data_IF_135562410442
#
_entry.id   IF_135562410442
#
_cell.length_a   1.000
_cell.length_b   1.000
_cell.length_c   1.000
_cell.angle_alpha   90.00
_cell.angle_beta   90.00
_cell.angle_gamma   90.00
#
_symmetry.space_group_name_H-M   'P 1'
#
loop_
_entity.id
_entity.type
_entity.pdbx_description
1 polymer ?
#
# COMPACT_ATOMS: atom_id res chain seq x y z
N UNK A 1 -16.89 9.54 -3.02
CA UNK A 1 -15.35 10.33 -3.35
C UNK A 1 -15.44 11.80 -2.86
N UNK A 2 -16.92 12.18 -2.67
CA UNK A 2 -17.42 13.52 -1.52
C UNK A 2 -16.44 13.62 -0.41
N UNK A 3 -17.21 12.41 0.54
CA UNK A 3 -16.61 12.25 2.10
C UNK A 3 -15.22 12.14 2.27
N UNK A 4 -14.50 11.67 1.15
CA UNK A 4 -13.12 11.98 0.95
C UNK A 4 -12.52 13.27 1.12
N UNK A 5 -13.60 14.65 0.52
CA UNK A 5 -13.03 15.53 -0.24
C UNK A 5 -13.12 16.60 1.08
N UNK A 6 -14.53 16.26 1.54
CA UNK A 6 -15.33 16.59 3.04
C UNK A 6 -14.04 16.70 4.79
N UNK A 7 -13.59 14.91 4.30
CA UNK A 7 -12.31 15.02 5.24
C UNK A 7 -11.36 15.64 5.10
N UNK A 8 -10.57 15.63 3.72
CA UNK A 8 -9.90 16.39 3.35
C UNK A 8 -10.05 17.95 3.45
N UNK A 9 -10.88 18.27 3.57
CA UNK A 9 -11.35 20.07 3.80
C UNK A 9 -10.91 20.13 5.45
N UNK A 10 -11.54 18.96 6.11
CA UNK A 10 -11.14 18.93 7.34
C UNK A 10 -9.96 19.13 8.81
N UNK A 11 -8.88 18.17 7.22
CA UNK A 11 -7.40 18.14 7.37
C UNK A 11 -7.03 19.85 7.14
N UNK A 12 -7.07 20.39 5.96
CA UNK A 12 -6.69 21.26 5.52
C UNK A 12 -6.97 22.45 6.99
N UNK A 13 -8.67 22.64 7.30
CA UNK A 13 -8.28 23.80 8.27
C UNK A 13 -7.67 23.14 9.88
N UNK A 14 -7.22 21.61 9.88
CA UNK A 14 -6.61 21.24 11.26
C UNK A 14 -5.44 21.80 10.97
N UNK A 15 -4.48 21.85 9.99
CA UNK A 15 -3.46 22.11 9.62
C UNK A 15 -3.22 23.93 9.42
N UNK A 16 -4.47 24.64 9.89
CA UNK A 16 -4.42 25.86 9.67
C UNK A 16 -4.62 26.77 8.42
N UNK A 17 -5.31 25.88 7.32
CA UNK A 17 -5.90 26.82 6.00
C UNK A 17 -7.29 27.07 6.65
N UNK A 18 -7.22 28.36 6.28
CA UNK A 18 -8.77 28.88 6.13
C UNK A 18 -9.33 28.91 5.37
N UNK A 19 -10.01 27.41 5.02
CA UNK A 19 -10.81 27.29 4.16
C UNK A 19 -12.58 27.39 4.87
N UNK A 20 -13.12 28.01 4.00
CA UNK A 20 -14.72 28.63 3.96
C UNK A 20 -15.79 27.56 3.89
N UNK A 21 -17.06 27.89 3.96
CA UNK A 21 -18.02 27.19 3.41
C UNK A 21 -18.34 27.58 1.84
N UNK A 22 -17.80 28.39 1.71
CA UNK A 22 -18.00 29.12 0.05
C UNK A 22 -16.76 28.47 -0.63
N UNK A 23 -16.08 28.36 -0.40
CA UNK A 23 -14.74 27.72 -0.85
C UNK A 23 -14.74 26.38 -0.68
N UNK A 24 -15.44 25.31 0.37
CA UNK A 24 -16.06 24.34 0.02
C UNK A 24 -16.92 23.41 -1.07
N UNK A 25 -17.95 24.44 -1.07
CA UNK A 25 -19.50 24.71 -1.77
C UNK A 25 -18.47 24.47 -3.57
N UNK A 26 -18.17 25.72 -3.58
CA UNK A 26 -17.20 26.05 -5.02
C UNK A 26 -16.24 24.62 -5.33
N UNK A 27 -15.35 23.86 -4.55
CA UNK A 27 -14.44 23.06 -4.80
C UNK A 27 -15.57 21.64 -4.92
N UNK A 28 -16.93 21.50 -4.39
CA UNK A 28 -17.93 20.40 -4.83
C UNK A 28 -18.36 20.49 -6.14
N UNK A 29 -18.86 21.85 -6.59
CA UNK A 29 -19.09 22.43 -7.90
C UNK A 29 -18.41 21.95 -9.33
N UNK A 30 -16.86 22.33 -8.72
CA UNK A 30 -16.10 22.05 -9.74
C UNK A 30 -15.78 20.56 -10.06
N UNK A 31 -15.66 19.71 -9.06
CA UNK A 31 -16.01 18.63 -9.28
C UNK A 31 -16.97 17.89 -9.82
N UNK A 32 -18.14 18.52 -9.33
CA UNK A 32 -19.31 17.91 -10.64
C UNK A 32 -19.01 18.09 -12.20
N UNK A 33 -18.28 19.14 -12.62
CA UNK A 33 -18.45 20.14 -13.65
C UNK A 33 -17.02 18.72 -14.55
N UNK A 34 -15.87 19.09 -14.09
CA UNK A 34 -14.33 18.27 -14.16
C UNK A 34 -14.14 17.25 -14.03
N UNK A 35 -15.08 16.71 -13.21
CA UNK A 35 -14.92 14.99 -12.89
C UNK A 35 -13.46 14.72 -12.22
N UNK A 36 -13.38 13.00 -12.02
CA UNK A 36 -12.03 12.91 -11.71
C UNK A 36 -11.06 11.74 -12.23
N UNK A 37 -11.49 11.96 -13.44
CA UNK A 37 -10.61 10.92 -13.91
C UNK A 37 -9.07 11.80 -14.45
N UNK A 38 -8.94 12.54 -14.62
CA UNK A 38 -7.76 13.07 -14.75
C UNK A 38 -7.23 13.57 -13.17
N UNK A 39 -6.23 13.25 -12.65
CA UNK A 39 -5.38 13.32 -11.49
C UNK A 39 -4.70 15.01 -11.06
N UNK A 40 -4.24 15.47 -12.43
CA UNK A 40 -3.64 16.89 -12.53
C UNK A 40 -4.88 17.74 -12.33
N UNK A 41 -5.89 17.60 -13.34
CA UNK A 41 -7.04 18.47 -13.91
C UNK A 41 -7.79 18.26 -11.78
N UNK A 42 -7.75 17.36 -11.68
CA UNK A 42 -8.70 17.28 -10.01
C UNK A 42 -7.57 17.61 -8.82
N UNK A 43 -6.40 17.60 -8.92
CA UNK A 43 -5.67 17.93 -7.99
C UNK A 43 -5.71 19.86 -8.40
N UNK A 44 -5.36 20.16 -9.06
CA UNK A 44 -5.24 21.93 -9.57
C UNK A 44 -6.91 22.62 -9.50
N UNK A 45 -7.56 21.84 -9.58
CA UNK A 45 -9.40 22.21 -9.35
C UNK A 45 -9.48 22.43 -7.78
N UNK A 46 -9.31 21.74 -6.95
CA UNK A 46 -9.13 21.50 -5.85
C UNK A 46 -8.19 22.55 -5.03
N UNK A 47 -7.27 22.74 -5.73
CA UNK A 47 -6.16 24.06 -5.29
C UNK A 47 -7.01 25.28 -5.64
N UNK A 48 -7.45 25.33 -6.54
CA UNK A 48 -7.75 26.63 -7.37
C UNK A 48 -9.59 26.94 -6.10
N UNK A 49 -9.74 25.98 -6.03
CA UNK A 49 -11.06 26.37 -5.16
C UNK A 49 -10.90 26.61 -3.71
N UNK A 50 -9.78 26.01 -2.82
CA UNK A 50 -9.65 26.12 -1.22
C UNK A 50 -8.55 26.78 -1.21
N UNK A 51 -7.41 27.41 -2.16
CA UNK A 51 -6.83 27.80 -1.96
C UNK A 51 -6.82 29.63 -1.86
N UNK A 52 -6.63 30.47 -0.79
CA UNK A 52 -6.77 31.89 -0.96
C UNK A 52 -5.51 32.30 -1.75
N UNK A 53 -4.21 32.13 -1.64
CA UNK A 53 -2.57 32.25 -1.26
C UNK A 53 -1.99 31.68 -1.24
N UNK A 54 -0.86 31.92 -1.38
CA UNK A 54 0.36 31.08 -1.91
C UNK A 54 1.00 30.32 -0.23
N UNK A 55 0.99 31.08 0.51
CA UNK A 55 1.29 30.31 1.96
C UNK A 55 0.36 29.24 2.26
N UNK A 56 -0.74 29.20 1.63
CA UNK A 56 -1.13 27.30 1.91
C UNK A 56 -0.94 26.63 1.23
N UNK A 57 -0.36 26.86 -0.06
CA UNK A 57 0.20 26.42 -1.18
C UNK A 57 1.38 24.55 -0.67
N UNK A 58 1.77 24.95 0.56
CA UNK A 58 2.93 23.94 1.30
C UNK A 58 2.04 23.22 1.74
N UNK A 59 0.95 23.27 3.14
CA UNK A 59 0.00 22.13 3.75
C UNK A 59 -0.81 21.58 2.98
N UNK A 60 -1.27 22.40 1.59
CA UNK A 60 -2.09 21.58 0.45
C UNK A 60 -1.44 20.66 -0.02
N UNK A 61 -0.38 20.96 -0.37
CA UNK A 61 0.68 20.08 -1.46
C UNK A 61 1.29 18.77 -0.48
N UNK A 62 1.47 18.79 1.02
CA UNK A 62 1.20 17.89 2.26
C UNK A 62 0.34 16.91 2.04
N UNK A 63 -0.55 18.00 2.19
CA UNK A 63 -1.59 17.11 2.36
C UNK A 63 -2.66 16.29 1.38
N UNK A 64 -2.68 16.75 0.43
CA UNK A 64 -3.29 16.57 -0.66
C UNK A 64 -3.05 14.54 -1.69
N UNK A 65 -1.60 14.70 -1.30
CA UNK A 65 -1.59 13.19 -1.50
C UNK A 65 -2.12 12.08 -0.45
N UNK A 66 -1.85 12.89 0.68
CA UNK A 66 -2.19 11.56 2.29
C UNK A 66 -3.90 11.07 1.50
N UNK A 67 -4.77 12.04 0.86
CA UNK A 67 -6.40 11.96 1.02
C UNK A 67 -6.06 11.18 -1.06
N UNK A 68 -5.69 11.84 -1.70
CA UNK A 68 -6.05 11.16 -2.84
C UNK A 68 -5.33 10.98 -3.72
N UNK A 69 -3.84 10.21 -3.21
CA UNK A 69 -3.17 9.39 -3.97
C UNK A 69 -3.91 8.06 -3.48
N UNK A 70 -4.08 7.02 -4.37
CA UNK A 70 -4.43 5.89 -4.71
C UNK A 70 -3.88 5.17 -3.67
N UNK A 71 -4.15 4.21 -2.81
CA UNK A 71 -4.81 5.15 -1.82
C UNK A 71 -3.69 5.70 -0.68
N UNK A 72 -3.90 5.18 0.21
CA UNK A 72 -2.78 4.81 1.70
C UNK A 72 -1.72 4.25 0.63
N UNK A 73 -0.52 4.31 0.92
CA UNK A 73 0.77 3.93 -0.43
C UNK A 73 0.26 3.47 -0.89
N UNK A 74 0.55 4.04 -2.21
CA UNK A 74 0.59 3.25 -3.38
C UNK A 74 0.09 1.08 -3.58
N UNK A 75 -0.63 1.08 -2.97
CA UNK A 75 -1.60 0.11 -3.30
C UNK A 75 -2.73 -0.31 -3.92
N UNK A 76 -3.37 0.82 -4.41
CA UNK A 76 -4.46 0.49 -5.23
C UNK A 76 -4.30 0.68 -7.17
N UNK A 77 -2.84 1.90 -7.27
CA UNK A 77 -2.54 1.42 -8.67
C UNK A 77 -1.14 0.01 -9.07
N UNK A 78 -1.29 -0.61 -8.13
CA UNK A 78 0.17 -1.35 -8.12
C UNK A 78 -0.82 -2.63 -8.65
N UNK A 79 -2.01 -2.72 -8.24
CA UNK A 79 -2.96 -4.09 -8.87
C UNK A 79 -3.59 -3.65 -10.26
N UNK A 80 -3.55 -2.38 -10.52
CA UNK A 80 -4.50 -1.90 -11.88
C UNK A 80 -3.19 -1.83 -13.14
N UNK A 81 -1.99 -1.61 -12.24
CA UNK A 81 -1.13 -1.73 -13.30
C UNK A 81 -0.06 -3.31 -13.88
N UNK A 82 -0.76 -4.38 -13.39
CA UNK A 82 -0.37 -5.24 -13.59
C UNK A 82 -0.77 -5.95 -14.59
N UNK A 83 0.15 -6.22 -15.79
CA UNK A 83 -0.42 -7.36 -16.81
C UNK A 83 -1.16 -8.57 -16.38
N UNK A 84 -1.88 -9.57 -17.44
CA UNK A 84 -2.75 -10.37 -17.40
C UNK A 84 -2.10 -11.51 -16.28
N UNK A 85 -0.75 -11.93 -16.73
CA UNK A 85 0.23 -12.51 -16.36
C UNK A 85 0.79 -12.27 -14.77
N UNK A 86 1.16 -11.23 -14.50
CA UNK A 86 1.16 -10.84 -13.39
C UNK A 86 -0.04 -10.83 -12.42
N UNK A 87 -1.01 -10.70 -12.92
CA UNK A 87 -2.35 -10.69 -12.36
C UNK A 87 -2.20 -11.89 -11.61
N UNK A 88 -2.22 -13.43 -12.64
CA UNK A 88 -2.57 -14.63 -11.92
C UNK A 88 -1.42 -14.94 -11.16
N UNK A 89 -0.06 -14.73 -11.44
CA UNK A 89 1.41 -15.05 -10.46
C UNK A 89 0.78 -14.38 -9.01
N UNK A 90 0.20 -13.13 -9.06
CA UNK A 90 -0.28 -12.90 -7.20
C UNK A 90 -1.57 -13.75 -6.96
N UNK A 91 -2.16 -13.42 -7.68
CA UNK A 91 -3.35 -14.58 -7.12
C UNK A 91 -3.52 -15.74 -6.61
N UNK A 92 -2.28 -16.66 -7.57
CA UNK A 92 -1.58 -18.18 -7.29
C UNK A 92 -0.79 -17.71 -6.25
N UNK A 93 -0.32 -16.85 -5.60
CA UNK A 93 0.82 -16.95 -4.50
C UNK A 93 -0.43 -16.46 -3.14
N UNK A 94 -0.98 -15.99 -3.24
CA UNK A 94 -2.02 -15.58 -2.27
C UNK A 94 -2.61 -16.84 -1.82
N UNK A 95 -3.29 -17.71 -3.03
CA UNK A 95 -3.71 -18.60 -2.97
C UNK A 95 -2.97 -19.62 -1.93
N UNK A 96 -1.62 -20.22 -2.35
CA UNK A 96 -0.93 -21.06 -1.49
C UNK A 96 -0.71 -20.00 0.37
N UNK A 97 -0.63 -19.38 0.04
CA UNK A 97 -0.29 -18.52 1.17
C UNK A 97 -1.65 -19.15 2.34
N UNK A 98 -3.18 -18.67 1.83
CA UNK A 98 -3.36 -19.00 2.46
C UNK A 98 -3.96 -20.21 2.79
N UNK A 99 -3.53 -21.40 1.76
CA UNK A 99 -3.94 -22.50 2.63
C UNK A 99 -2.60 -22.86 3.56
N UNK A 100 -1.72 -22.20 3.42
CA UNK A 100 -0.24 -23.02 4.54
C UNK A 100 -1.19 -22.36 5.52
N UNK A 101 -1.55 -21.16 6.11
CA UNK A 101 -2.18 -20.45 7.15
C UNK A 101 -3.47 -21.22 7.72
N UNK A 102 -4.40 -21.91 6.82
CA UNK A 102 -5.41 -22.96 7.19
C UNK A 102 -5.06 -24.02 7.77
N UNK A 103 -3.57 -24.69 7.23
CA UNK A 103 -3.31 -25.92 7.68
C UNK A 103 -2.85 -26.08 9.00
N UNK A 104 -2.08 -24.40 9.52
CA UNK A 104 -1.36 -24.16 10.55
C UNK A 104 -2.77 -23.89 11.60
N UNK A 105 -3.46 -23.24 11.20
CA UNK A 105 -4.90 -23.12 12.05
C UNK A 105 -5.18 -24.38 12.39
N UNK A 106 -5.31 -25.62 11.63
CA UNK A 106 -5.57 -26.86 12.29
C UNK A 106 -5.00 -26.89 13.13
N UNK A 107 -3.79 -27.41 12.84
CA UNK A 107 -2.33 -27.75 13.70
C UNK A 107 -2.70 -27.09 14.92
N UNK A 108 -2.65 -25.93 14.93
CA UNK A 108 -3.27 -25.38 16.23
C UNK A 108 -4.73 -25.30 16.79
N UNK A 109 -5.76 -25.34 16.21
CA UNK A 109 -6.90 -25.74 16.73
C UNK A 109 -6.92 -27.30 17.55
N UNK A 110 -6.45 -28.26 16.56
CA UNK A 110 -6.42 -29.89 17.04
C UNK A 110 -5.47 -30.17 18.08
N UNK A 111 -4.67 -29.26 18.19
CA UNK A 111 -3.75 -29.18 19.47
C UNK A 111 -2.60 -30.30 18.88
N UNK A 112 -2.64 -31.14 17.59
CA UNK A 112 -1.60 -31.92 17.28
C UNK A 112 -0.67 -31.21 16.25
N UNK A 113 0.68 -30.94 16.41
CA UNK A 113 1.77 -30.83 15.38
C UNK A 113 1.86 -31.66 14.22
N UNK A 114 2.20 -30.61 13.20
CA UNK A 114 2.49 -31.64 11.78
C UNK A 114 2.88 -33.31 11.99
N UNK A 115 2.36 -34.26 11.21
CA UNK A 115 2.87 -35.34 11.51
C UNK A 115 4.07 -35.68 10.34
N UNK A 116 4.77 -36.71 10.86
CA UNK A 116 6.02 -36.86 9.73
C UNK A 116 5.84 -37.31 8.60
N UNK A 117 4.56 -37.82 8.46
CA UNK A 117 3.96 -38.31 6.82
C UNK A 117 3.82 -36.65 6.05
N UNK A 118 3.26 -35.86 6.29
CA UNK A 118 3.09 -34.11 6.41
C UNK A 118 3.88 -33.55 5.89
N UNK A 119 5.43 -33.91 7.44
CA UNK A 119 6.90 -32.88 6.82
C UNK A 119 7.58 -33.40 5.50
N UNK A 120 7.08 -34.80 5.50
CA UNK A 120 8.07 -35.35 4.28
C UNK A 120 7.22 -34.69 3.27
N UNK A 121 5.62 -34.81 3.10
CA UNK A 121 5.10 -33.91 2.16
C UNK A 121 5.07 -32.67 1.64
N UNK A 122 5.49 -31.96 2.79
CA UNK A 122 5.98 -30.84 2.75
C UNK A 122 7.05 -30.35 2.10
N UNK A 123 7.98 -30.95 2.57
CA UNK A 123 9.36 -31.00 1.90
C UNK A 123 9.85 -31.54 0.96
N UNK A 124 8.66 -32.58 0.33
CA UNK A 124 9.05 -32.22 -1.05
C UNK A 124 7.98 -31.84 -2.39
N UNK A 125 7.02 -31.11 -1.61
CA UNK A 125 6.41 -29.84 -2.24
C UNK A 125 7.27 -28.65 -2.42
N UNK A 126 7.90 -28.59 -1.31
CA UNK A 126 8.59 -27.63 -0.87
C UNK A 126 10.07 -27.38 -1.84
N UNK A 127 10.63 -29.06 -1.69
CA UNK A 127 11.87 -29.03 -2.44
C UNK A 127 11.73 -29.17 -4.30
N UNK A 128 10.51 -29.35 -4.81
CA UNK A 128 10.00 -28.68 -5.98
C UNK A 128 10.02 -27.33 -6.69
N UNK A 129 9.18 -27.06 -5.79
CA UNK A 129 8.49 -25.61 -6.30
C UNK A 129 9.76 -24.62 -5.95
N UNK A 130 10.62 -24.37 -5.01
CA UNK A 130 12.15 -23.79 -4.33
C UNK A 130 12.89 -23.43 -5.57
N UNK A 131 12.93 -24.00 -6.79
CA UNK A 131 13.68 -23.90 -8.11
C UNK A 131 13.03 -22.82 -9.20
N UNK A 132 11.56 -22.67 -9.31
CA UNK A 132 10.81 -21.88 -9.87
C UNK A 132 10.03 -20.63 -8.88
N UNK A 133 10.21 -21.08 -7.71
CA UNK A 133 9.46 -20.27 -7.10
C UNK A 133 10.74 -18.97 -6.23
N UNK A 134 11.95 -19.11 -6.54
CA UNK A 134 13.45 -18.38 -6.58
C UNK A 134 12.86 -17.07 -7.06
N UNK A 135 12.27 -16.94 -8.37
CA UNK A 135 11.93 -15.98 -9.41
C UNK A 135 10.59 -15.11 -9.03
N UNK A 136 9.89 -16.32 -8.62
CA UNK A 136 8.37 -15.23 -8.14
C UNK A 136 8.23 -14.92 -7.05
N UNK A 137 8.99 -15.49 -5.78
CA UNK A 137 9.28 -14.71 -4.35
C UNK A 137 9.82 -13.68 -4.49
N UNK A 138 10.87 -13.49 -5.54
CA UNK A 138 11.77 -12.76 -5.55
C UNK A 138 11.39 -11.37 -6.38
N UNK A 139 9.72 -11.38 -7.06
CA UNK A 139 9.13 -10.46 -7.51
C UNK A 139 8.15 -10.31 -6.67
N UNK A 140 7.40 -10.99 -6.30
CA UNK A 140 6.57 -10.66 -4.90
C UNK A 140 7.28 -10.05 -3.98
N UNK A 141 8.22 -10.42 -3.53
CA UNK A 141 8.91 -9.62 -2.13
C UNK A 141 9.36 -8.26 -3.03
N UNK A 142 9.94 -8.48 -3.68
CA UNK A 142 10.42 -6.92 -4.33
C UNK A 142 9.30 -6.53 -4.86
N UNK A 143 7.71 -6.52 -4.97
CA UNK A 143 6.85 -5.69 -4.98
C UNK A 143 6.48 -5.29 -4.15
N UNK A 144 6.29 -6.09 -2.22
CA UNK A 144 5.57 -5.77 -1.46
C UNK A 144 6.79 -4.97 -0.57
N UNK A 145 7.75 -5.22 -0.70
CA UNK A 145 9.10 -3.88 -0.21
C UNK A 145 8.70 -2.46 -0.95
N UNK A 146 8.77 -2.24 -2.16
CA UNK A 146 8.46 -1.64 -3.15
C UNK A 146 7.48 -0.77 -2.52
N UNK A 147 5.89 -1.45 -1.63
CA UNK A 147 4.91 -0.71 -1.51
C UNK A 147 5.05 -0.95 0.30
N UNK A 148 5.92 -1.13 0.93
CA UNK A 148 5.99 -0.94 2.37
C UNK A 148 7.08 0.01 2.46
N UNK A 149 7.54 0.80 2.13
CA UNK A 149 8.20 1.92 2.68
C UNK A 149 9.62 1.55 2.67
N UNK A 150 10.27 1.34 1.43
CA UNK A 150 11.90 0.51 1.46
C UNK A 150 13.21 1.45 2.83
N UNK A 151 12.54 2.64 2.46
CA UNK A 151 13.60 3.58 3.11
C UNK A 151 13.81 3.39 4.74
N UNK A 152 12.23 2.86 5.37
CA UNK A 152 13.04 2.82 6.79
C UNK A 152 13.09 1.05 7.08
N UNK A 153 12.59 0.19 6.66
CA UNK A 153 13.44 -1.39 6.75
C UNK A 153 14.14 -1.17 6.04
N UNK A 154 15.42 -0.78 5.00
CA UNK A 154 16.51 -0.36 4.60
C UNK A 154 17.65 0.20 5.92
N UNK A 155 16.89 0.92 6.84
CA UNK A 155 17.78 1.53 7.83
C UNK A 155 17.64 1.09 9.09
N UNK A 156 16.55 0.07 9.38
CA UNK A 156 16.43 -1.37 10.29
C UNK A 156 17.21 -2.26 10.01
N UNK A 157 17.46 -2.48 8.75
CA UNK A 157 18.33 -3.68 8.37
C UNK A 157 19.41 -3.43 8.10
N UNK A 158 19.94 -2.03 7.94
CA UNK A 158 21.48 -1.64 8.39
C UNK A 158 22.25 -1.80 9.36
N UNK A 159 21.24 -1.62 10.13
CA UNK A 159 21.43 -1.61 11.92
C UNK A 159 21.47 -2.84 12.51
N UNK A 160 20.70 -3.70 12.33
CA UNK A 160 20.40 -4.87 12.55
C UNK A 160 21.97 -5.54 12.30
N UNK A 161 22.48 -5.37 10.90
CA UNK A 161 23.38 -6.47 10.60
C UNK A 161 24.47 -5.56 11.27
N UNK A 162 24.43 -4.26 11.03
CA UNK A 162 25.93 -3.82 11.85
C UNK A 162 25.74 -3.70 13.38
N UNK A 163 24.85 -4.50 14.24
CA UNK A 163 24.51 -5.04 15.75
C UNK A 163 24.98 -6.59 15.76
N UNK A 164 25.01 -7.48 14.62
CA UNK A 164 25.36 -8.73 14.54
C UNK A 164 26.59 -8.29 14.42
N UNK A 165 27.17 -7.59 13.24
CA UNK A 165 28.90 -7.64 13.35
C UNK A 165 29.73 -7.34 14.41
N UNK A 166 28.97 -6.49 15.40
CA UNK A 166 29.65 -5.83 16.17
C UNK A 166 29.60 -7.05 17.06
N UNK A 167 28.57 -7.95 17.47
CA UNK A 167 28.54 -9.29 18.07
C UNK A 167 29.54 -10.17 18.04
N UNK A 168 30.22 -10.59 16.67
CA UNK A 168 30.83 -11.26 16.06
C UNK A 168 30.40 -12.37 15.09
N UNK A 169 28.85 -12.25 14.94
CA UNK A 169 28.35 -12.78 13.88
C UNK A 169 27.97 -12.83 12.58
#
# INVERSE_FOLDING_TARGET
MDDRVVEFIRGLRAAGVRVSLAESTDAMRAMEILGISNKTLFRESLRATLIKGSDDFAPFDELFPLYFSSGGPMMQNALDDLSPDEQQMLQAALQALSGRLQQLMEWLTSGQGPTKEELEDLAQRAGADWAEDQQQSRWVTRRMLQQMGFSHLEQQMQELLQKLQEMGM
#
